data_IF_315849946299
#
_entry.id   IF_315849946299
#
_cell.length_a   1.000
_cell.length_b   1.000
_cell.length_c   1.000
_cell.angle_alpha   90.00
_cell.angle_beta   90.00
_cell.angle_gamma   90.00
#
_symmetry.space_group_name_H-M   'P 1'
#
loop_
_entity.id
_entity.type
_entity.pdbx_description
1 polymer ?
#
# COMPACT_ATOMS: atom_id res chain seq x y z
N UNK A 1 23.61 -36.35 68.75
CA UNK A 1 24.83 -36.92 68.28
C UNK A 1 24.74 -37.05 66.69
N UNK A 2 24.85 -35.88 66.10
CA UNK A 2 25.65 -36.33 64.84
C UNK A 2 26.22 -34.96 64.16
N UNK A 3 27.12 -34.41 64.01
CA UNK A 3 27.81 -33.10 63.66
C UNK A 3 27.46 -32.62 62.19
N UNK A 4 27.06 -31.25 61.99
CA UNK A 4 27.28 -30.83 60.36
C UNK A 4 27.58 -29.77 60.57
N UNK A 5 28.13 -28.47 60.54
CA UNK A 5 27.95 -27.28 60.08
C UNK A 5 28.70 -27.04 59.21
N UNK A 6 28.25 -25.95 58.01
CA UNK A 6 29.13 -25.56 57.30
C UNK A 6 28.11 -24.37 55.80
N UNK A 7 27.89 -23.28 57.08
CA UNK A 7 29.14 -21.89 56.48
C UNK A 7 28.05 -20.89 55.54
N UNK A 8 28.14 -19.70 56.35
CA UNK A 8 27.20 -18.91 55.30
C UNK A 8 28.10 -18.05 54.11
N UNK A 9 26.88 -17.90 52.61
CA UNK A 9 27.30 -16.63 52.30
C UNK A 9 28.39 -16.30 51.51
N UNK A 10 28.86 -15.43 50.54
CA UNK A 10 26.92 -14.17 49.45
C UNK A 10 27.03 -14.10 48.34
N UNK A 11 26.12 -13.81 48.00
CA UNK A 11 25.91 -12.64 46.80
C UNK A 11 26.31 -12.25 45.89
N UNK A 12 25.97 -13.12 44.48
CA UNK A 12 26.96 -12.81 43.05
C UNK A 12 25.64 -11.83 41.89
N UNK A 13 25.00 -11.18 41.98
CA UNK A 13 24.60 -10.37 41.24
C UNK A 13 25.23 -10.21 39.91
N UNK A 14 24.62 -11.08 38.61
CA UNK A 14 25.49 -10.22 37.59
C UNK A 14 24.42 -10.54 36.65
N UNK A 15 23.44 -8.89 36.51
CA UNK A 15 23.10 -8.40 35.29
C UNK A 15 23.79 -8.38 33.74
N UNK A 16 22.95 -9.13 33.08
CA UNK A 16 23.82 -9.49 31.71
C UNK A 16 22.81 -8.50 30.35
N UNK A 17 22.38 -7.55 31.09
CA UNK A 17 22.01 -6.44 30.19
C UNK A 17 23.41 -6.22 28.92
N UNK A 18 22.90 -6.52 27.83
CA UNK A 18 23.96 -7.01 26.62
C UNK A 18 22.51 -5.72 25.52
N UNK A 19 22.84 -4.62 25.61
CA UNK A 19 21.93 -3.52 24.50
C UNK A 19 22.61 -4.52 22.89
N UNK A 20 21.59 -5.26 22.20
CA UNK A 20 21.63 -5.69 21.07
C UNK A 20 20.67 -4.92 20.44
N UNK A 21 21.04 -3.57 19.65
CA UNK A 21 20.34 -2.50 19.16
C UNK A 21 19.15 -3.42 17.88
N UNK A 22 18.05 -2.83 17.69
CA UNK A 22 17.24 -2.88 17.10
C UNK A 22 17.53 -3.31 15.93
N UNK A 23 17.22 -5.05 15.00
CA UNK A 23 17.89 -4.91 13.60
C UNK A 23 16.79 -3.94 12.67
N UNK A 24 18.20 -3.70 11.71
CA UNK A 24 17.83 -2.47 10.94
C UNK A 24 16.64 -3.24 10.36
N UNK A 25 15.48 -3.63 10.59
CA UNK A 25 14.18 -3.46 9.58
C UNK A 25 14.14 -2.51 8.25
N UNK A 26 15.01 -2.48 7.18
CA UNK A 26 15.45 -1.36 5.84
C UNK A 26 15.58 -2.12 4.90
N UNK A 27 14.81 -2.32 3.63
CA UNK A 27 15.55 -2.35 2.56
C UNK A 27 16.43 -1.97 1.92
N UNK A 28 17.82 -2.96 1.84
CA UNK A 28 19.59 -2.43 1.19
C UNK A 28 19.28 -1.98 -0.16
N UNK A 29 20.20 -1.02 -0.79
CA UNK A 29 19.95 -0.85 -2.39
C UNK A 29 20.41 -2.08 -2.90
N UNK A 30 19.40 -2.81 -3.95
CA UNK A 30 20.15 -3.62 -4.96
C UNK A 30 18.65 -4.85 -4.90
N UNK A 31 17.80 -5.02 -3.82
CA UNK A 31 16.77 -5.98 -3.68
C UNK A 31 16.10 -5.38 -5.55
N UNK A 32 15.97 -6.33 -5.75
CA UNK A 32 14.76 -7.27 -7.04
C UNK A 32 13.83 -7.25 -6.25
N UNK A 33 13.10 -6.18 -6.62
CA UNK A 33 11.45 -6.30 -6.45
C UNK A 33 10.83 -6.94 -7.41
N UNK A 34 10.53 -8.79 -7.49
CA UNK A 34 9.84 -9.31 -8.61
C UNK A 34 8.73 -10.08 -7.96
N UNK A 35 7.69 -10.30 -8.45
CA UNK A 35 6.51 -11.41 -8.02
C UNK A 35 7.06 -12.48 -7.66
N UNK A 36 6.78 -13.16 -6.68
CA UNK A 36 7.15 -14.72 -6.37
C UNK A 36 6.83 -15.51 -7.61
N UNK A 37 7.38 -16.77 -7.47
CA UNK A 37 7.18 -17.80 -8.41
C UNK A 37 5.55 -18.09 -8.04
N UNK A 38 4.73 -18.88 -9.31
CA UNK A 38 3.45 -19.32 -9.16
C UNK A 38 3.20 -20.42 -8.96
N UNK A 39 2.27 -20.36 -7.99
CA UNK A 39 1.85 -22.04 -7.55
C UNK A 39 0.60 -22.46 -8.34
N UNK A 40 0.40 -24.03 -8.79
CA UNK A 40 -1.22 -24.28 -9.28
C UNK A 40 -1.51 -25.44 -7.91
N UNK A 41 -2.57 -25.49 -7.88
CA UNK A 41 -3.38 -26.37 -6.96
C UNK A 41 -4.22 -26.56 -7.56
N UNK A 42 -5.08 -28.26 -7.00
CA UNK A 42 -6.19 -28.33 -7.81
C UNK A 42 -7.45 -28.05 -6.55
N UNK A 43 -7.34 -27.10 -5.65
CA UNK A 43 -8.41 -26.70 -5.19
C UNK A 43 -8.79 -25.00 -5.70
N UNK A 44 -10.04 -25.48 -6.19
CA UNK A 44 -10.62 -23.77 -6.79
C UNK A 44 -10.73 -22.83 -5.04
N UNK A 45 -10.88 -21.50 -4.91
CA UNK A 45 -10.64 -21.17 -3.73
C UNK A 45 -11.92 -20.79 -3.65
N UNK A 46 -12.26 -21.23 -1.78
CA UNK A 46 -13.59 -21.49 -1.62
C UNK A 46 -14.01 -19.94 -0.91
N UNK A 47 -14.74 -19.14 -1.63
CA UNK A 47 -14.99 -17.30 -1.43
C UNK A 47 -15.87 -16.87 -2.87
N UNK A 48 -16.24 -15.67 -2.38
CA UNK A 48 -17.09 -14.98 -3.39
C UNK A 48 -15.86 -14.50 -4.28
N UNK A 49 -14.67 -14.18 -4.07
CA UNK A 49 -13.95 -13.49 -5.02
C UNK A 49 -12.68 -14.56 -5.92
N UNK A 50 -13.18 -14.79 -6.99
CA UNK A 50 -12.62 -15.29 -7.97
C UNK A 50 -11.33 -15.09 -8.84
N UNK A 51 -10.34 -14.23 -8.16
CA UNK A 51 -9.29 -13.58 -8.90
C UNK A 51 -8.28 -13.81 -7.69
N UNK A 52 -7.36 -14.52 -8.65
CA UNK A 52 -5.44 -14.69 -8.09
C UNK A 52 -4.44 -15.23 -8.93
N UNK A 53 -3.07 -14.48 -8.85
CA UNK A 53 -2.69 -15.28 -9.72
C UNK A 53 -1.50 -14.00 -9.99
N UNK A 54 -0.32 -13.99 -10.41
CA UNK A 54 0.64 -12.91 -11.31
C UNK A 54 -0.46 -12.41 -12.31
N UNK A 55 -0.87 -11.29 -12.63
CA UNK A 55 -1.03 -10.58 -14.12
C UNK A 55 -3.08 -10.37 -13.80
N UNK A 56 -3.11 -10.92 -12.54
CA UNK A 56 -4.73 -10.97 -12.25
C UNK A 56 -5.03 -9.24 -11.80
N UNK A 57 -5.38 -8.31 -12.41
CA UNK A 57 -5.74 -7.13 -12.36
C UNK A 57 -7.81 -7.41 -12.36
N UNK A 58 -8.10 -6.16 -11.39
CA UNK A 58 -9.46 -6.13 -11.79
C UNK A 58 -9.61 -4.76 -12.83
N UNK A 59 -10.50 -5.03 -14.05
CA UNK A 59 -10.39 -4.28 -14.83
C UNK A 59 -11.27 -2.95 -14.83
N UNK A 60 -10.74 -1.81 -15.53
CA UNK A 60 -11.07 -0.49 -15.18
C UNK A 60 -12.65 -0.98 -15.74
N UNK A 61 -13.56 0.06 -14.61
CA UNK A 61 -15.23 0.01 -15.77
C UNK A 61 -15.02 0.76 -16.64
N UNK A 62 -15.20 0.61 -17.81
CA UNK A 62 -15.50 1.98 -18.76
C UNK A 62 -16.88 1.88 -19.23
N UNK A 63 -17.12 2.95 -19.33
CA UNK A 63 -18.44 4.17 -19.05
C UNK A 63 -19.09 3.93 -20.60
N UNK A 64 -19.96 4.14 -20.97
CA UNK A 64 -20.19 4.05 -22.37
C UNK A 64 -19.44 5.47 -23.05
N UNK A 65 -19.51 5.34 -24.29
CA UNK A 65 -18.80 5.99 -25.22
C UNK A 65 -20.18 7.63 -25.01
N UNK A 66 -19.51 9.06 -24.87
CA UNK A 66 -20.28 9.95 -25.25
C UNK A 66 -20.13 10.36 -26.83
N UNK A 67 -21.19 11.11 -27.15
CA UNK A 67 -20.94 10.83 -28.47
C UNK A 67 -20.89 12.57 -28.85
N UNK A 68 -20.96 13.28 -27.41
CA UNK A 68 -20.30 14.85 -27.88
C UNK A 68 -19.22 15.01 -28.61
N UNK A 69 -19.02 15.48 -29.42
CA UNK A 69 -17.36 15.92 -29.98
C UNK A 69 -16.53 16.77 -29.09
N UNK A 70 -17.06 17.52 -27.55
CA UNK A 70 -16.20 17.95 -26.56
C UNK A 70 -16.29 16.94 -25.64
N UNK A 71 -15.69 16.27 -25.07
CA UNK A 71 -15.60 15.40 -23.75
C UNK A 71 -15.78 16.76 -22.49
N UNK A 72 -16.64 16.98 -21.61
CA UNK A 72 -16.20 17.92 -20.30
C UNK A 72 -15.72 16.38 -19.44
N UNK A 73 -14.90 16.56 -18.73
CA UNK A 73 -14.43 15.91 -17.79
C UNK A 73 -13.88 16.88 -16.52
N UNK A 74 -14.62 16.90 -14.75
CA UNK A 74 -13.93 17.27 -13.79
C UNK A 74 -13.55 16.23 -13.09
N UNK A 75 -12.78 16.13 -12.52
CA UNK A 75 -11.97 15.24 -11.35
C UNK A 75 -11.61 16.20 -10.56
N UNK A 76 -11.91 15.93 -9.04
CA UNK A 76 -11.36 16.62 -7.76
C UNK A 76 -10.34 16.09 -7.32
N UNK A 77 -9.08 16.44 -6.94
CA UNK A 77 -7.71 15.87 -5.87
C UNK A 77 -8.46 15.97 -4.66
N UNK A 78 -8.18 14.96 -3.96
CA UNK A 78 -8.88 15.12 -2.02
C UNK A 78 -6.88 14.58 -1.72
N UNK A 79 -6.62 14.48 -0.75
CA UNK A 79 -5.70 13.78 0.04
C UNK A 79 -6.40 13.44 1.31
N UNK A 80 -6.36 11.70 1.18
CA UNK A 80 -7.34 10.72 2.32
C UNK A 80 -6.16 9.72 2.55
N UNK A 81 -6.72 9.22 4.06
CA UNK A 81 -6.26 8.12 4.27
C UNK A 81 -6.78 7.07 3.98
N UNK A 82 -6.09 5.88 3.26
CA UNK A 82 -6.92 4.83 2.47
C UNK A 82 -6.11 3.82 3.24
N UNK A 83 -6.91 2.28 3.79
CA UNK A 83 -6.85 1.46 4.53
C UNK A 83 -6.42 0.46 3.03
N UNK A 84 -5.35 -0.43 3.00
CA UNK A 84 -5.08 -1.15 1.95
C UNK A 84 -5.43 -2.73 2.37
N UNK A 85 -4.79 -2.89 3.57
CA UNK A 85 -5.29 -4.17 4.34
C UNK A 85 -4.63 -3.93 5.67
N UNK A 86 -5.54 -5.18 6.68
CA UNK A 86 -5.80 -4.76 8.16
C UNK A 86 -4.56 -4.35 8.74
N UNK A 87 -4.85 -2.84 9.00
CA UNK A 87 -4.02 -1.91 9.70
C UNK A 87 -2.69 -1.27 8.97
N UNK A 88 -2.95 -2.11 7.47
CA UNK A 88 -1.57 -1.21 6.67
C UNK A 88 -2.50 0.22 5.95
N UNK A 89 -2.18 1.77 6.37
CA UNK A 89 -2.84 2.65 6.02
C UNK A 89 -1.72 3.40 4.95
N UNK A 90 -2.21 4.01 4.05
CA UNK A 90 -1.69 4.75 3.13
C UNK A 90 -2.16 5.88 2.82
N UNK A 91 -1.41 7.52 3.32
CA UNK A 91 -1.77 8.61 2.36
C UNK A 91 -1.40 9.12 1.23
N UNK A 92 -2.38 8.28 0.62
CA UNK A 92 -2.78 9.33 -0.74
C UNK A 92 -3.56 9.94 -1.24
N UNK A 93 -2.87 10.46 -2.58
CA UNK A 93 -4.14 11.50 -3.35
C UNK A 93 -4.59 10.98 -4.34
N UNK A 94 -6.21 10.88 -4.16
CA UNK A 94 -6.97 10.58 -4.65
C UNK A 94 -7.81 10.84 -5.44
N UNK A 95 -8.15 10.47 -7.21
CA UNK A 95 -9.03 11.50 -8.32
C UNK A 95 -10.17 10.69 -8.10
N UNK A 96 -10.94 11.89 -7.72
CA UNK A 96 -12.21 11.73 -7.68
C UNK A 96 -12.86 11.00 -6.63
N UNK A 97 -11.99 11.05 -5.74
CA UNK A 97 -12.70 9.50 -4.36
C UNK A 97 -12.07 9.03 -4.10
N UNK A 98 -11.16 8.22 -5.00
CA UNK A 98 -11.15 6.80 -5.20
C UNK A 98 -9.69 6.35 -5.52
N UNK A 99 -9.09 5.57 -5.36
CA UNK A 99 -7.54 5.15 -6.00
C UNK A 99 -8.06 3.36 -6.63
N UNK A 100 -7.54 3.02 -7.56
CA UNK A 100 -7.97 3.95 -8.73
C UNK A 100 -8.66 5.37 -9.12
N UNK A 101 -8.42 6.46 -9.74
CA UNK A 101 -9.71 6.97 -9.76
C UNK A 101 -10.29 6.55 -11.19
N UNK A 102 -11.52 7.39 -11.10
CA UNK A 102 -12.57 6.70 -12.48
C UNK A 102 -12.23 6.82 -13.67
N UNK A 103 -12.55 5.51 -14.50
CA UNK A 103 -11.86 5.60 -16.03
C UNK A 103 -12.69 6.66 -17.38
N UNK A 104 -11.64 7.51 -17.72
CA UNK A 104 -11.99 8.74 -18.80
C UNK A 104 -11.83 7.75 -19.84
N UNK A 105 -13.05 7.88 -20.60
CA UNK A 105 -12.81 6.90 -22.00
C UNK A 105 -13.46 8.26 -23.57
N UNK A 106 -12.94 8.00 -24.19
CA UNK A 106 -12.38 8.80 -25.42
C UNK A 106 -11.99 8.15 -27.01
N UNK A 107 -12.81 8.79 -27.91
CA UNK A 107 -12.11 8.60 -29.12
C UNK A 107 -11.07 9.51 -29.70
N UNK A 108 -10.47 8.74 -30.76
CA UNK A 108 -9.32 10.03 -31.22
C UNK A 108 -10.25 10.52 -32.41
N UNK A 109 -9.22 12.03 -32.01
CA UNK A 109 -10.06 13.11 -32.88
C UNK A 109 -11.05 14.02 -31.35
N UNK A 110 -11.64 13.11 -30.47
CA UNK A 110 -12.12 14.14 -29.62
C UNK A 110 -11.65 15.36 -28.82
N UNK A 111 -12.36 16.93 -28.67
CA UNK A 111 -11.60 17.76 -27.87
C UNK A 111 -12.27 17.33 -26.22
N UNK A 112 -11.01 17.03 -25.42
CA UNK A 112 -11.28 17.14 -23.75
C UNK A 112 -11.03 18.23 -23.11
N UNK A 113 -11.94 18.93 -22.82
CA UNK A 113 -12.08 19.72 -21.80
C UNK A 113 -12.14 19.32 -20.29
N UNK A 114 -10.72 19.75 -19.92
CA UNK A 114 -10.88 18.68 -18.69
C UNK A 114 -10.51 19.56 -17.65
N UNK A 115 -11.20 19.99 -16.42
CA UNK A 115 -11.03 21.18 -15.32
C UNK A 115 -10.34 19.92 -14.37
N UNK A 116 -9.70 19.82 -13.48
CA UNK A 116 -9.02 19.51 -12.33
C UNK A 116 -9.07 20.26 -11.23
N UNK A 117 -9.51 19.99 -10.27
CA UNK A 117 -10.00 20.78 -8.74
C UNK A 117 -8.80 20.53 -7.52
N UNK A 118 -7.33 21.12 -6.91
CA UNK A 118 -7.21 20.51 -5.92
C UNK A 118 -8.03 21.30 -4.90
N UNK A 119 -8.47 19.72 -3.46
CA UNK A 119 -9.37 20.23 -2.84
C UNK A 119 -8.45 19.52 -1.67
N UNK A 120 -6.72 19.60 -1.77
CA UNK A 120 -6.30 18.96 -0.68
C UNK A 120 -5.83 20.60 0.05
N UNK A 121 -5.83 20.21 1.50
CA UNK A 121 -4.99 21.34 2.43
C UNK A 121 -3.39 21.23 1.90
N UNK A 122 -2.96 20.50 1.16
CA UNK A 122 -1.15 20.50 0.79
C UNK A 122 -0.92 21.74 -0.69
N UNK A 123 -0.16 21.85 -0.05
CA UNK A 123 0.98 22.88 -1.01
C UNK A 123 1.58 22.32 -2.42
N UNK A 124 1.14 21.73 -3.80
CA UNK A 124 1.50 21.63 -4.85
C UNK A 124 3.04 22.21 -4.75
N UNK A 125 4.06 21.62 -4.42
CA UNK A 125 5.29 22.48 -5.19
C UNK A 125 5.83 21.93 -6.20
N UNK A 126 5.38 22.88 -7.48
CA UNK A 126 5.58 23.04 -8.86
C UNK A 126 7.17 23.45 -9.06
N UNK A 127 8.34 22.06 -8.97
CA UNK A 127 9.48 22.04 -9.65
C UNK A 127 9.57 22.51 -10.90
N UNK A 128 10.08 23.01 -11.65
CA UNK A 128 10.25 23.41 -12.99
C UNK A 128 10.75 23.16 -13.68
N UNK A 129 10.58 22.57 -15.03
CA UNK A 129 11.11 21.54 -15.55
C UNK A 129 12.83 21.36 -15.74
#
# INVERSE_FOLDING_TARGET
>A
MKRSAFLLMPLATLWNLSCTGPAEIGPKYGDVYGAPPSQVGDTLPKGDKFFSGPGVAKLPEVPRIDASPVKEVRLDVTHKVIELDSGVKFHGWTFGDDIPGPTIRVRQGDRVKFTLTNRSTETVQVVPP
#
